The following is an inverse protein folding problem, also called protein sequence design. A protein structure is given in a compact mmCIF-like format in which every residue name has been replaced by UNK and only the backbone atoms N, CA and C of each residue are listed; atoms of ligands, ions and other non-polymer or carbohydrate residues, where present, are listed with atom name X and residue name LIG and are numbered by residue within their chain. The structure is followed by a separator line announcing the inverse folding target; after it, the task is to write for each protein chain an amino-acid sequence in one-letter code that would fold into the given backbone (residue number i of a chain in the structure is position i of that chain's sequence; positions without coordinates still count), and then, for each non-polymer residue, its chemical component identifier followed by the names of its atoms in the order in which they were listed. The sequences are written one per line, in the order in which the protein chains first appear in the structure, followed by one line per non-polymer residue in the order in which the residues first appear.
data_IF_141048821268
#
_entry.id   IF_141048821268
#
_cell.length_a   1.000
_cell.length_b   1.000
_cell.length_c   1.000
_cell.angle_alpha   90.00
_cell.angle_beta   90.00
_cell.angle_gamma   90.00
#
_symmetry.space_group_name_H-M   'P 1'
#
loop_
_entity.id
_entity.type
_entity.pdbx_description
1 polymer ?
#
# COMPACT_ATOMS: atom_id res chain seq x y z
N UNK A 1 7.68 11.31 -3.30
CA UNK A 1 7.23 11.39 -4.32
C UNK A 1 5.80 12.16 -4.83
N UNK A 2 5.21 11.68 -6.05
CA UNK A 2 4.31 12.25 -6.31
C UNK A 2 2.98 11.74 -5.38
N UNK A 3 2.70 10.84 -4.99
CA UNK A 3 1.56 10.54 -4.04
C UNK A 3 1.02 9.38 -4.74
N UNK A 4 -0.04 9.07 -4.27
CA UNK A 4 -1.13 7.81 -5.33
C UNK A 4 -2.07 8.21 -5.89
N UNK A 5 -2.34 8.02 -7.14
CA UNK A 5 -2.70 8.74 -8.36
C UNK A 5 -4.33 7.71 -8.26
N UNK A 6 -4.30 6.80 -7.38
CA UNK A 6 -4.91 5.30 -7.66
C UNK A 6 -5.59 4.18 -6.30
N UNK A 7 -6.25 5.30 -5.41
CA UNK A 7 -6.36 4.15 -4.19
C UNK A 7 -7.34 3.35 -4.23
N UNK A 8 -8.13 2.87 -5.23
CA UNK A 8 -9.15 1.96 -5.32
C UNK A 8 -8.96 0.85 -5.72
N UNK A 9 -7.66 1.00 -6.49
CA UNK A 9 -6.55 -0.36 -6.92
C UNK A 9 -5.07 -0.90 -5.84
N UNK A 10 -4.86 0.20 -4.84
CA UNK A 10 -3.69 -0.20 -4.37
C UNK A 10 -3.59 -1.27 -3.94
N UNK A 11 -4.47 -2.13 -3.44
CA UNK A 11 -4.18 -3.71 -3.13
C UNK A 11 -4.36 -4.76 -4.19
N UNK A 12 -5.11 -4.29 -5.85
CA UNK A 12 -5.30 -5.45 -6.43
C UNK A 12 -4.18 -5.92 -6.84
N UNK A 13 -4.09 -6.95 -7.14
CA UNK A 13 -2.99 -8.10 -7.35
C UNK A 13 -2.58 -7.74 -8.70
N UNK A 14 -1.09 -7.37 -9.08
CA UNK A 14 -0.72 -6.88 -10.58
C UNK A 14 -0.98 -5.52 -11.18
N UNK A 15 -1.41 -4.94 -10.25
CA UNK A 15 -1.74 -3.66 -10.62
C UNK A 15 -1.07 -2.56 -10.38
N UNK A 16 -0.43 -2.18 -11.52
CA UNK A 16 0.77 -1.02 -11.52
C UNK A 16 0.72 0.09 -12.19
N UNK A 17 1.08 1.22 -11.71
CA UNK A 17 1.35 2.49 -12.60
C UNK A 17 3.15 2.80 -13.45
N UNK A 18 3.57 1.63 -12.37
CA UNK A 18 5.56 1.38 -13.05
C UNK A 18 5.44 0.79 -14.51
N UNK A 19 6.31 0.82 -15.45
CA UNK A 19 6.34 0.15 -16.98
C UNK A 19 6.72 -1.34 -16.65
N UNK A 20 7.95 -1.44 -15.60
CA UNK A 20 8.18 -2.92 -14.98
C UNK A 20 7.85 -3.49 -13.89
N UNK A 21 6.63 -2.69 -13.47
CA UNK A 21 6.44 -2.80 -11.64
C UNK A 21 5.07 -4.06 -11.59
N UNK A 22 5.89 -5.28 -10.82
CA UNK A 22 4.57 -6.57 -10.99
C UNK A 22 3.07 -6.23 -10.05
N UNK A 23 3.37 -5.46 -9.46
CA UNK A 23 2.09 -4.67 -8.79
C UNK A 23 1.94 -6.09 -7.60
N UNK A 24 2.84 -6.68 -7.17
CA UNK A 24 2.39 -7.54 -5.92
C UNK A 24 2.45 -7.25 -4.68
N UNK A 25 3.76 -6.54 -4.35
CA UNK A 25 4.27 -5.85 -3.18
C UNK A 25 3.50 -5.65 -2.33
N UNK A 26 2.48 -3.83 -2.59
CA UNK A 26 1.23 -3.78 -1.78
C UNK A 26 0.12 -5.10 -1.08
N UNK A 27 -0.08 -5.94 -1.79
CA UNK A 27 -0.91 -6.61 -1.62
C UNK A 27 -0.72 -7.75 -1.09
N UNK A 28 0.72 -8.28 -1.27
CA UNK A 28 1.54 -9.35 -0.46
C UNK A 28 1.48 -8.50 0.86
N UNK A 29 1.80 -7.50 0.86
CA UNK A 29 2.56 -6.65 2.60
C UNK A 29 1.35 -6.53 3.49
N UNK A 30 0.31 -6.76 2.79
CA UNK A 30 -1.31 -6.44 3.49
C UNK A 30 -1.51 -8.20 3.99
N UNK A 31 -1.61 -8.69 3.27
CA UNK A 31 -1.63 -10.26 3.42
C UNK A 31 -1.04 -10.40 4.88
N UNK A 32 0.41 -10.67 4.28
CA UNK A 32 1.45 -10.35 5.62
C UNK A 32 1.03 -10.01 7.06
N UNK A 33 0.35 -8.54 6.98
CA UNK A 33 0.32 -8.28 8.29
C UNK A 33 -1.34 -8.88 8.69
N UNK A 34 -1.90 -9.13 7.89
CA UNK A 34 -3.31 -9.34 8.11
C UNK A 34 -2.93 -11.22 8.57
N UNK A 35 -2.51 -11.44 8.10
CA UNK A 35 -1.83 -12.95 8.71
C UNK A 35 -1.06 -13.26 10.22
N UNK A 36 -0.36 -11.59 10.49
CA UNK A 36 0.13 -11.33 12.45
C UNK A 36 -0.71 -11.26 12.58
N UNK A 37 -2.14 -10.90 12.71
CA UNK A 37 -3.52 -10.41 12.86
C UNK A 37 -3.24 -8.68 13.19
N UNK A 38 -2.98 -8.39 12.16
CA UNK A 38 -2.39 -6.82 12.13
C UNK A 38 -3.05 -6.36 11.20
N UNK A 39 -3.07 -5.12 10.58
CA UNK A 39 -3.05 -4.19 9.33
C UNK A 39 -2.16 -3.60 8.64
N UNK A 40 -2.70 -3.05 7.26
CA UNK A 40 -1.65 -1.96 7.10
C UNK A 40 -2.78 -1.12 6.10
N UNK A 41 -2.43 0.15 5.90
CA UNK A 41 -3.18 1.03 5.62
C UNK A 41 -2.11 2.02 4.60
N UNK A 42 -2.37 2.55 3.61
CA UNK A 42 -2.08 3.74 2.51
C UNK A 42 -2.47 4.56 2.04
N UNK A 43 -2.14 5.46 2.70
CA UNK A 43 -2.55 6.54 2.08
C UNK A 43 -1.88 8.17 1.48
N UNK A 44 -2.62 9.14 0.87
CA UNK A 44 -1.44 10.33 0.36
C UNK A 44 -1.10 10.96 1.89
N UNK A 45 -0.04 11.26 2.15
CA UNK A 45 0.82 12.20 3.15
C UNK A 45 -0.61 13.12 3.45
N UNK A 46 -1.25 13.48 4.44
CA UNK A 46 -1.61 15.08 4.97
C UNK A 46 -0.77 16.05 4.98
N UNK A 47 -1.08 16.99 4.15
CA UNK A 47 -0.25 18.34 4.24
C UNK A 47 0.72 18.67 3.23
N UNK A 48 1.24 17.53 1.96
CA UNK A 48 1.87 17.37 0.99
C UNK A 48 1.69 16.85 0.08
N UNK A 49 2.78 16.63 -0.96
CA UNK A 49 3.17 15.26 -2.23
C UNK A 49 3.71 14.08 -1.15
N UNK A 50 3.67 13.25 -1.78
CA UNK A 50 3.79 11.92 -1.15
C UNK A 50 2.56 10.80 -0.80
N UNK A 51 2.94 9.51 -0.45
CA UNK A 51 2.12 8.57 0.30
C UNK A 51 2.61 8.52 1.94
N UNK A 52 1.98 7.68 2.59
CA UNK A 52 1.88 7.25 4.16
C UNK A 52 1.39 5.84 4.09
N UNK A 53 2.37 5.10 5.05
CA UNK A 53 1.96 3.73 4.73
C UNK A 53 2.01 3.33 6.32
N UNK A 54 0.73 3.13 7.05
CA UNK A 54 0.43 2.19 8.27
C UNK A 54 0.60 1.53 8.88
N UNK A 55 1.67 0.73 9.36
CA UNK A 55 1.34 -0.61 9.62
C UNK A 55 1.16 -0.87 11.64
N UNK A 56 -0.10 -1.73 11.60
CA UNK A 56 -0.44 -2.06 12.96
C UNK A 56 -0.02 -3.52 13.07
N UNK A 57 0.60 -3.99 14.22
CA UNK A 57 0.72 -5.33 14.41
C UNK A 57 0.01 -5.56 15.85
N UNK A 58 -0.48 -6.77 15.85
CA UNK A 58 -0.62 -7.06 17.72
C UNK A 58 0.31 -6.88 18.47
N UNK A 59 0.12 -6.90 19.81
CA UNK A 59 1.11 -6.47 21.26
C UNK A 59 2.24 -8.19 21.34
#
# INVERSE_FOLDING_TARGET
GPGIMNMANLFVPFFTTKPDGSGIGLPLSRQIAEAHGGSLVVMNRRGGKGAEALLRLPR
#
